data_IF_623650918170
#
_entry.id   IF_623650918170
#
_cell.length_a   1.000
_cell.length_b   1.000
_cell.length_c   1.000
_cell.angle_alpha   90.00
_cell.angle_beta   90.00
_cell.angle_gamma   90.00
#
_symmetry.space_group_name_H-M   'P 1'
#
loop_
_entity.id
_entity.type
_entity.pdbx_description
1 polymer ?
#
# COMPACT_ATOMS: atom_id res chain seq x y z
N UNK A 1 -28.02 7.72 8.70
CA UNK A 1 -26.37 6.90 8.29
C UNK A 1 -26.04 7.93 7.39
N UNK A 2 -25.07 8.25 7.35
CA UNK A 2 -24.84 9.33 6.07
C UNK A 2 -24.75 8.09 4.88
N UNK A 3 -24.68 8.34 3.57
CA UNK A 3 -24.50 7.57 2.47
C UNK A 3 -23.02 7.41 2.41
N UNK A 4 -21.81 7.58 2.81
CA UNK A 4 -20.52 7.48 3.01
C UNK A 4 -20.51 6.30 3.84
N UNK A 5 -21.22 6.25 5.32
CA UNK A 5 -21.15 4.89 5.90
C UNK A 5 -21.59 3.59 5.21
N UNK A 6 -22.85 4.00 4.89
CA UNK A 6 -23.16 2.75 4.05
C UNK A 6 -22.35 2.27 3.04
N UNK A 7 -22.00 2.82 2.34
CA UNK A 7 -20.71 2.59 1.00
C UNK A 7 -19.45 2.17 2.16
N UNK A 8 -19.16 2.70 2.87
CA UNK A 8 -18.17 1.90 3.60
C UNK A 8 -18.73 0.44 4.23
N UNK A 9 -19.63 0.27 4.96
CA UNK A 9 -20.17 -0.76 5.45
C UNK A 9 -20.29 -1.99 3.97
N UNK A 10 -21.05 -1.42 2.89
CA UNK A 10 -20.88 -2.32 1.93
C UNK A 10 -19.54 -2.86 1.43
N UNK A 11 -19.02 -1.54 1.15
CA UNK A 11 -17.31 -2.31 0.90
C UNK A 11 -16.95 -3.47 1.71
N UNK A 12 -17.03 -3.20 3.28
CA UNK A 12 -16.48 -4.23 3.72
C UNK A 12 -17.33 -5.36 3.63
N UNK A 13 -18.35 -5.40 3.78
CA UNK A 13 -19.17 -6.49 3.04
C UNK A 13 -18.53 -7.05 2.24
N UNK A 14 -18.77 -6.58 0.71
CA UNK A 14 -18.27 -7.31 -0.33
C UNK A 14 -16.95 -7.62 -0.20
N UNK A 15 -15.46 -7.16 0.74
CA UNK A 15 -14.29 -7.71 0.79
C UNK A 15 -14.53 -8.92 1.99
N UNK A 16 -15.11 -8.96 2.52
CA UNK A 16 -15.77 -10.21 3.65
C UNK A 16 -15.77 -11.32 3.27
N UNK A 17 -17.15 -10.72 2.10
CA UNK A 17 -17.61 -12.27 1.42
C UNK A 17 -16.43 -12.73 0.02
N UNK A 18 -15.96 -11.99 -0.32
CA UNK A 18 -14.77 -12.12 -1.16
C UNK A 18 -13.78 -12.86 -0.55
N UNK A 19 -13.58 -12.79 0.52
CA UNK A 19 -12.49 -13.35 2.04
C UNK A 19 -13.31 -14.70 2.17
N UNK A 20 -14.42 -14.88 2.25
CA UNK A 20 -14.93 -16.29 2.89
C UNK A 20 -15.12 -16.82 1.65
N UNK A 21 -15.33 -16.73 0.29
CA UNK A 21 -15.48 -17.29 -0.54
C UNK A 21 -14.00 -17.68 -1.12
N UNK A 22 -13.01 -16.81 -0.95
CA UNK A 22 -11.90 -17.89 -1.68
C UNK A 22 -11.35 -18.54 -0.69
N UNK A 23 -11.63 -18.42 0.85
CA UNK A 23 -11.14 -19.45 1.85
C UNK A 23 -11.28 -20.55 1.70
N UNK A 24 -12.69 -20.59 1.33
CA UNK A 24 -13.50 -22.11 1.16
C UNK A 24 -12.54 -23.03 -0.08
N UNK A 25 -11.89 -22.28 -0.88
CA UNK A 25 -11.38 -22.85 -2.13
C UNK A 25 -9.37 -23.55 -1.51
N UNK A 26 -9.30 -22.87 -0.33
CA UNK A 26 -8.13 -23.01 0.01
C UNK A 26 -7.92 -24.03 0.92
N UNK A 27 -7.39 -24.77 1.28
CA UNK A 27 -7.11 -26.30 2.03
C UNK A 27 -5.23 -26.62 2.02
N UNK A 28 -4.53 -26.63 3.31
CA UNK A 28 -3.42 -26.88 3.27
C UNK A 28 -2.22 -25.69 2.96
N UNK A 29 -0.79 -26.28 3.36
CA UNK A 29 0.38 -25.31 3.42
C UNK A 29 0.15 -24.73 2.23
N UNK A 30 0.36 -25.33 1.03
CA UNK A 30 0.47 -24.64 -0.14
C UNK A 30 -0.77 -23.99 -0.81
N UNK A 31 -1.63 -23.95 -0.25
CA UNK A 31 -2.96 -23.02 -0.25
C UNK A 31 -2.71 -22.16 0.20
N UNK A 32 -2.55 -22.27 1.63
CA UNK A 32 -2.38 -20.92 3.03
C UNK A 32 -0.99 -19.90 2.23
N UNK A 33 0.16 -20.44 1.83
CA UNK A 33 1.60 -19.75 1.30
C UNK A 33 1.58 -19.02 -0.08
N UNK A 34 1.07 -20.17 -1.02
CA UNK A 34 1.38 -19.83 -2.26
C UNK A 34 -0.15 -19.66 -3.35
N UNK A 35 -1.32 -19.76 -2.63
CA UNK A 35 -2.22 -20.30 -3.52
C UNK A 35 -2.41 -21.06 -4.23
N UNK A 36 -2.00 -22.27 -4.05
CA UNK A 36 -1.22 -23.60 -5.09
C UNK A 36 -0.88 -23.27 -6.35
N UNK A 37 -0.26 -22.16 -6.66
CA UNK A 37 0.52 -22.15 -7.50
C UNK A 37 -0.26 -21.83 -9.09
N UNK A 38 -1.53 -21.40 -8.97
CA UNK A 38 -2.38 -21.72 -9.74
C UNK A 38 -2.82 -20.21 -10.34
N UNK A 39 -2.04 -19.27 -10.26
CA UNK A 39 -2.74 -17.64 -10.56
C UNK A 39 -2.27 -17.67 -12.17
N UNK A 40 -2.61 -16.96 -12.77
CA UNK A 40 -2.76 -16.64 -14.33
C UNK A 40 -1.64 -15.31 -14.09
N UNK A 41 -0.72 -14.67 -15.47
CA UNK A 41 -0.16 -13.81 -15.20
C UNK A 41 -0.59 -12.50 -14.57
N UNK A 42 -1.74 -12.59 -15.79
CA UNK A 42 -2.59 -10.83 -15.26
C UNK A 42 -3.15 -10.95 -14.16
N UNK A 43 -3.25 -12.00 -13.66
CA UNK A 43 -4.46 -11.99 -11.73
C UNK A 43 -3.17 -11.68 -11.19
N UNK A 44 -2.02 -12.55 -11.37
CA UNK A 44 -1.39 -11.92 -10.29
C UNK A 44 -0.44 -10.51 -10.51
N UNK A 45 -0.28 -10.16 -11.98
CA UNK A 45 0.17 -8.94 -12.01
C UNK A 45 -1.13 -7.86 -12.01
N UNK A 46 -1.86 -7.89 -11.51
CA UNK A 46 -3.20 -7.10 -11.07
C UNK A 46 -2.78 -7.17 -9.26
N UNK A 47 -2.79 -8.29 -9.21
CA UNK A 47 -2.69 -8.62 -7.84
C UNK A 47 -1.48 -7.82 -7.04
N UNK A 48 -0.38 -8.32 -7.63
CA UNK A 48 1.18 -7.34 -7.21
C UNK A 48 1.13 -6.10 -7.58
N UNK A 49 0.19 -5.07 -8.88
CA UNK A 49 -0.21 -4.03 -8.66
C UNK A 49 -0.89 -3.41 -7.70
N UNK A 50 -1.64 -4.32 -6.92
CA UNK A 50 -2.88 -3.76 -5.81
C UNK A 50 -1.83 -4.10 -4.46
N UNK A 51 -1.25 -4.82 -4.03
CA UNK A 51 -0.55 -4.94 -3.33
C UNK A 51 0.84 -3.65 -3.14
N UNK A 52 0.59 -3.22 -4.49
CA UNK A 52 2.36 -2.34 -4.40
C UNK A 52 1.43 -0.79 -4.12
N UNK A 53 0.13 -0.56 -4.97
CA UNK A 53 -0.74 0.35 -4.82
C UNK A 53 -1.23 0.47 -3.24
N UNK A 54 -0.55 0.78 -2.26
CA UNK A 54 -1.09 1.23 -1.05
C UNK A 54 -1.33 2.73 -1.10
N UNK A 55 -2.49 2.69 0.39
CA UNK A 55 -2.76 4.45 0.88
C UNK A 55 -1.75 4.95 0.89
N UNK A 56 -0.38 4.83 0.72
CA UNK A 56 0.94 5.65 1.08
C UNK A 56 0.38 5.78 -0.21
N UNK A 57 0.48 5.11 -1.46
CA UNK A 57 0.92 5.41 -2.78
C UNK A 57 0.02 6.53 -3.60
N UNK A 58 -1.60 5.95 -2.60
CA UNK A 58 -2.59 7.00 -3.28
C UNK A 58 -3.26 7.91 -2.66
N UNK A 59 -3.19 8.07 -0.99
CA UNK A 59 -3.22 9.38 0.00
C UNK A 59 -1.75 10.12 0.11
N UNK A 60 -1.35 9.34 0.25
CA UNK A 60 0.47 9.63 0.38
C UNK A 60 0.76 11.03 -0.15
N UNK A 61 1.27 10.06 -1.04
CA UNK A 61 1.55 10.99 -2.70
C UNK A 61 0.53 11.67 -3.41
N UNK A 62 -0.55 11.95 -3.52
CA UNK A 62 -1.63 12.63 -3.75
C UNK A 62 -1.58 14.01 -2.78
N UNK A 63 -1.11 13.86 -1.09
CA UNK A 63 -0.84 14.66 -0.15
C UNK A 63 0.69 15.34 -0.26
N UNK A 64 1.66 14.35 -0.58
CA UNK A 64 3.10 15.46 -0.64
C UNK A 64 3.16 16.00 -1.80
N UNK A 65 2.78 15.65 -3.22
CA UNK A 65 2.42 16.21 -4.23
C UNK A 65 1.65 17.75 -4.19
N UNK A 66 0.55 17.19 -3.74
CA UNK A 66 -0.52 18.85 -3.34
C UNK A 66 0.46 19.81 -2.28
N UNK A 67 1.39 19.14 -1.40
CA UNK A 67 2.10 20.41 -0.76
C UNK A 67 3.46 20.81 -0.73
N UNK A 68 4.22 19.84 -1.77
CA UNK A 68 5.65 19.64 -2.17
C UNK A 68 5.55 19.96 -3.45
N UNK A 69 4.94 20.00 -4.41
CA UNK A 69 4.71 20.13 -6.00
C UNK A 69 5.76 18.68 -6.44
N UNK A 70 6.72 19.29 -7.37
CA UNK A 70 7.39 18.53 -8.14
C UNK A 70 8.75 17.85 -6.83
N UNK A 71 8.81 18.58 -6.28
CA UNK A 71 9.76 17.53 -5.29
C UNK A 71 9.08 16.17 -4.54
N UNK A 72 7.84 16.39 -4.54
CA UNK A 72 7.17 15.66 -4.44
C UNK A 72 6.81 14.11 -5.22
N UNK A 73 6.52 15.29 -6.00
CA UNK A 73 6.16 14.24 -7.45
C UNK A 73 7.45 12.74 -7.83
N UNK A 74 8.65 13.51 -7.36
CA UNK A 74 9.88 12.42 -7.04
C UNK A 74 9.93 11.15 -6.66
N UNK A 75 8.68 11.18 -5.18
CA UNK A 75 8.55 9.94 -5.07
C UNK A 75 7.98 9.06 -6.24
N UNK A 76 7.19 9.13 -6.79
CA UNK A 76 6.34 8.40 -8.08
C UNK A 76 7.56 7.89 -9.17
N UNK A 77 8.50 8.51 -9.20
CA UNK A 77 9.19 8.40 -10.41
C UNK A 77 10.18 7.18 -9.81
N UNK A 78 10.58 7.41 -8.23
CA UNK A 78 11.52 6.17 -7.46
C UNK A 78 11.14 5.17 -7.76
N UNK A 79 9.78 4.75 -7.33
CA UNK A 79 8.68 3.85 -6.90
C UNK A 79 8.58 2.98 -8.60
N UNK A 80 8.68 3.78 -9.61
CA UNK A 80 8.19 2.97 -10.87
C UNK A 80 9.27 2.47 -11.21
N UNK A 81 10.63 3.35 -11.49
CA UNK A 81 12.39 2.47 -11.87
C UNK A 81 12.49 1.22 -10.74
N UNK A 82 11.95 1.26 -9.81
CA UNK A 82 12.45 -0.12 -8.84
C UNK A 82 11.53 -1.27 -9.34
N UNK A 83 10.41 -1.23 -10.01
CA UNK A 83 10.40 -2.13 -10.45
C UNK A 83 11.08 -2.63 -11.89
N UNK A 84 11.91 -1.78 -12.33
CA UNK A 84 12.87 -2.48 -13.62
C UNK A 84 13.66 -3.29 -13.03
N UNK A 85 13.95 -3.00 -11.49
CA UNK A 85 15.49 -4.41 -10.65
C UNK A 85 14.21 -5.20 -10.30
N UNK A 86 13.22 -4.99 -10.18
CA UNK A 86 12.36 -6.51 -9.70
C UNK A 86 11.93 -7.07 -11.06
N UNK A 87 12.11 -7.02 -11.72
CA UNK A 87 11.85 -7.61 -13.41
C UNK A 87 13.49 -7.99 -14.06
N UNK A 88 14.45 -7.51 -13.78
CA UNK A 88 15.47 -7.56 -14.45
C UNK A 88 16.18 -8.80 -13.51
N UNK A 89 16.36 -8.58 -11.96
CA UNK A 89 17.15 -9.12 -11.01
C UNK A 89 16.50 -10.30 -10.00
N UNK A 90 15.30 -9.90 -9.82
CA UNK A 90 14.61 -10.45 -8.53
C UNK A 90 13.80 -11.13 -9.33
N UNK A 91 12.66 -11.31 -10.14
CA UNK A 91 11.54 -12.20 -10.15
C UNK A 91 12.02 -13.46 -10.77
N UNK A 92 12.69 -13.67 -11.41
CA UNK A 92 13.23 -14.99 -12.31
C UNK A 92 13.91 -15.75 -11.23
N UNK A 93 15.36 -15.46 -10.83
CA UNK A 93 15.77 -16.19 -9.25
C UNK A 93 14.81 -16.88 -8.04
N UNK A 94 14.11 -15.74 -7.92
CA UNK A 94 13.04 -15.81 -6.85
C UNK A 94 11.92 -17.14 -7.09
N UNK A 95 11.68 -16.75 -8.17
CA UNK A 95 10.44 -17.82 -8.35
C UNK A 95 11.50 -19.65 -8.98
N UNK A 96 12.20 -19.83 -9.17
CA UNK A 96 13.57 -20.65 -9.78
C UNK A 96 13.09 -21.45 -8.41
N UNK A 97 13.86 -20.87 -7.54
CA UNK A 97 14.04 -21.35 -5.93
C UNK A 97 13.39 -22.25 -5.56
N UNK A 98 11.69 -21.73 -6.05
CA UNK A 98 10.96 -23.29 -5.44
C UNK A 98 9.67 -23.26 -4.13
N UNK A 99 10.52 -22.73 -3.35
CA UNK A 99 10.69 -22.14 -1.79
C UNK A 99 9.23 -21.33 -1.53
N UNK A 100 9.21 -20.53 -0.52
CA UNK A 100 7.93 -20.27 -0.13
C UNK A 100 8.78 -18.59 0.39
N UNK A 101 9.53 -18.05 0.53
CA UNK A 101 10.30 -17.07 1.31
C UNK A 101 11.27 -16.86 0.51
N UNK A 102 11.74 -15.34 0.11
CA UNK A 102 12.97 -14.88 -0.06
C UNK A 102 14.35 -15.52 1.04
N UNK A 103 14.05 -15.89 2.05
CA UNK A 103 15.25 -16.58 2.92
C UNK A 103 15.41 -17.50 1.93
N UNK A 104 14.64 -18.42 1.57
CA UNK A 104 15.53 -20.14 1.09
C UNK A 104 15.82 -19.49 -0.10
N UNK A 105 16.34 -18.46 -0.68
CA UNK A 105 16.98 -18.53 -1.88
C UNK A 105 18.66 -17.91 -1.22
N UNK A 106 17.92 -17.07 -0.37
CA UNK A 106 19.88 -16.35 0.54
C UNK A 106 20.42 -17.89 0.78
N UNK A 107 19.45 -18.29 1.66
CA UNK A 107 19.90 -19.90 2.34
C UNK A 107 20.52 -20.56 1.54
N UNK A 108 20.55 -20.77 -0.21
CA UNK A 108 20.72 -21.68 -1.33
C UNK A 108 22.30 -21.54 -1.12
N UNK A 109 23.03 -20.47 -0.76
CA UNK A 109 24.52 -20.00 -1.22
C UNK A 109 25.47 -19.83 -0.31
N UNK A 110 24.58 -20.00 1.27
CA UNK A 110 25.26 -18.99 2.82
C UNK A 110 24.63 -20.21 3.26
N UNK A 111 25.34 -19.95 4.85
CA UNK A 111 24.39 -21.30 6.17
C UNK A 111 23.12 -20.58 6.32
N UNK A 112 22.24 -21.67 6.14
CA UNK A 112 20.96 -21.73 5.83
C UNK A 112 19.95 -21.20 7.36
N UNK A 113 20.36 -21.48 8.62
CA UNK A 113 20.26 -21.27 9.60
C UNK A 113 20.12 -19.29 10.26
N UNK A 114 21.47 -18.87 10.33
CA UNK A 114 21.46 -17.38 10.11
C UNK A 114 20.45 -16.84 9.06
N UNK A 115 20.86 -17.08 7.73
CA UNK A 115 20.23 -16.10 7.04
C UNK A 115 18.84 -16.46 6.81
N UNK A 116 17.91 -17.62 7.32
CA UNK A 116 16.67 -17.88 7.53
C UNK A 116 16.23 -16.43 8.85
N UNK A 117 16.76 -16.85 9.75
CA UNK A 117 16.69 -15.79 11.02
C UNK A 117 16.65 -14.59 10.48
N UNK A 118 17.81 -14.15 9.95
CA UNK A 118 17.69 -13.29 9.46
C UNK A 118 16.61 -12.24 8.58
N UNK A 119 16.81 -13.36 7.52
CA UNK A 119 15.19 -13.09 6.61
C UNK A 119 13.66 -12.57 6.79
N UNK A 120 13.82 -14.04 8.11
CA UNK A 120 12.51 -13.55 8.67
C UNK A 120 12.68 -12.01 10.19
N UNK A 121 13.27 -12.01 10.69
CA UNK A 121 13.78 -10.79 11.41
C UNK A 121 13.18 -9.39 10.65
N UNK A 122 13.84 -9.66 9.32
CA UNK A 122 13.71 -8.54 8.49
C UNK A 122 12.43 -8.17 8.06
N UNK A 123 11.74 -9.68 7.43
CA UNK A 123 10.33 -9.51 7.22
C UNK A 123 9.68 -8.95 8.18
N UNK A 124 9.46 -9.32 9.16
CA UNK A 124 9.10 -9.02 10.62
C UNK A 124 8.88 -7.46 10.87
N UNK A 125 10.47 -7.23 11.03
CA UNK A 125 10.64 -5.78 10.82
C UNK A 125 9.46 -5.05 10.07
N UNK A 126 10.56 -4.84 8.48
CA UNK A 126 9.52 -4.13 7.74
C UNK A 126 8.39 -4.40 7.37
N UNK A 127 7.53 -5.59 7.70
CA UNK A 127 5.92 -5.67 8.09
C UNK A 127 5.48 -4.88 9.05
N UNK A 128 5.82 -5.19 10.43
CA UNK A 128 5.30 -4.72 11.43
C UNK A 128 5.07 -2.76 11.19
N UNK A 129 6.49 -2.28 10.69
CA UNK A 129 6.59 -0.41 10.54
C UNK A 129 5.94 0.11 9.37
N UNK A 130 5.52 -1.23 8.41
CA UNK A 130 4.48 -0.85 7.46
C UNK A 130 3.29 -1.25 7.81
N UNK A 131 2.82 -2.02 8.83
CA UNK A 131 1.48 -2.23 9.01
C UNK A 131 1.07 -0.98 9.94
N UNK A 132 2.33 -0.40 11.03
CA UNK A 132 1.96 0.38 11.44
C UNK A 132 0.87 2.21 11.06
N UNK A 133 2.20 2.10 9.86
CA UNK A 133 1.74 3.31 8.51
C UNK A 133 -0.27 3.60 8.56
N UNK A 134 -0.12 2.00 7.74
CA UNK A 134 -1.50 1.46 7.29
C UNK A 134 -2.81 1.87 9.00
N UNK A 135 -2.18 1.32 9.81
CA UNK A 135 -3.21 1.70 10.72
C UNK A 135 -3.33 3.12 11.38
N UNK A 136 -2.13 3.90 11.04
CA UNK A 136 -2.53 5.48 11.34
C UNK A 136 -3.69 5.98 10.76
N UNK A 137 -3.20 5.89 8.49
CA UNK A 137 -4.14 5.98 7.85
C UNK A 137 -5.43 5.63 8.47
N UNK A 138 -5.75 4.25 8.32
CA UNK A 138 -6.97 3.72 8.69
C UNK A 138 -7.50 4.47 9.46
N UNK A 139 -7.32 4.54 10.84
CA UNK A 139 -8.02 5.48 11.95
C UNK A 139 -8.21 7.05 11.29
N UNK A 140 -7.54 7.51 11.14
CA UNK A 140 -7.57 8.49 10.30
C UNK A 140 -8.73 9.16 9.34
N UNK A 141 -8.68 7.92 8.50
CA UNK A 141 -9.90 8.53 7.67
C UNK A 141 -11.02 7.91 8.13
N UNK A 142 -11.24 6.60 8.98
CA UNK A 142 -12.59 6.10 9.40
C UNK A 142 -12.94 7.31 10.41
N UNK A 143 -12.02 8.07 11.63
CA UNK A 143 -12.24 8.82 11.78
C UNK A 143 -13.09 10.10 11.62
N UNK A 144 -12.67 10.62 10.26
CA UNK A 144 -13.22 11.64 9.50
C UNK A 144 -14.86 10.89 9.13
N UNK A 145 -14.82 10.20 8.71
CA UNK A 145 -16.14 9.39 7.78
C UNK A 145 -16.85 9.24 8.77
N UNK A 146 -16.55 8.64 9.85
CA UNK A 146 -17.48 8.86 10.81
C UNK A 146 -17.55 9.55 11.80
N UNK A 147 -17.19 10.70 12.05
CA UNK A 147 -16.93 12.01 12.31
C UNK A 147 -18.63 12.05 13.24
N UNK A 148 -19.65 12.41 12.76
CA UNK A 148 -20.91 12.31 13.20
C UNK A 148 -20.77 11.09 14.18
N UNK A 149 -21.09 10.52 13.93
CA UNK A 149 -21.04 9.27 14.95
C UNK A 149 -19.77 8.90 16.27
N UNK A 150 -19.41 9.64 16.70
CA UNK A 150 -18.19 9.71 17.77
C UNK A 150 -17.37 8.88 17.68
N UNK A 151 -17.39 8.48 17.21
CA UNK A 151 -16.14 7.23 17.22
C UNK A 151 -14.92 7.99 16.94
N UNK A 152 -14.02 8.08 18.03
CA UNK A 152 -12.32 8.18 18.25
C UNK A 152 -11.67 7.20 17.22
N UNK A 153 -10.33 8.32 16.61
CA UNK A 153 -9.55 7.64 16.07
C UNK A 153 -8.77 6.41 16.93
N UNK A 154 -8.78 5.95 18.13
CA UNK A 154 -8.56 4.96 19.12
C UNK A 154 -9.76 4.04 18.50
N UNK A 155 -10.64 4.23 18.96
CA UNK A 155 -11.99 2.86 18.57
C UNK A 155 -11.55 2.71 17.21
N UNK A 156 -11.92 3.44 15.71
CA UNK A 156 -11.22 3.18 14.77
C UNK A 156 -9.94 2.45 14.31
N UNK A 157 -8.88 2.82 15.11
CA UNK A 157 -7.63 1.90 15.13
C UNK A 157 -8.04 0.46 15.44
N UNK A 158 -8.28 0.15 16.62
CA UNK A 158 -8.92 -1.21 17.20
C UNK A 158 -10.09 -1.88 16.25
N UNK A 159 -11.02 -0.91 15.46
CA UNK A 159 -11.63 -1.75 14.73
C UNK A 159 -10.95 -2.13 13.67
N UNK A 160 -10.48 -1.80 12.97
CA UNK A 160 -9.80 -2.17 11.46
C UNK A 160 -8.40 -2.99 12.03
N UNK A 161 -7.69 -3.12 13.00
CA UNK A 161 -6.76 -4.13 13.88
C UNK A 161 -7.70 -5.25 14.44
N UNK A 162 -8.94 -5.37 14.86
CA UNK A 162 -9.51 -6.33 14.87
C UNK A 162 -10.10 -7.10 13.43
N UNK A 163 -10.46 -6.28 12.05
CA UNK A 163 -11.28 -6.58 11.11
C UNK A 163 -9.95 -7.43 10.37
N UNK A 164 -9.05 -6.86 10.53
CA UNK A 164 -7.53 -7.40 9.83
C UNK A 164 -7.16 -8.58 10.45
N UNK A 165 -6.87 -9.18 11.21
CA UNK A 165 -6.73 -10.37 11.95
C UNK A 165 -7.66 -11.00 11.74
N UNK A 166 -9.07 -10.72 11.37
CA UNK A 166 -10.47 -11.54 10.96
C UNK A 166 -9.83 -12.54 9.42
N UNK A 167 -9.31 -11.13 8.54
CA UNK A 167 -8.71 -11.62 7.14
C UNK A 167 -8.02 -12.54 7.27
N UNK A 168 -6.86 -12.20 8.06
CA UNK A 168 -5.70 -12.90 7.93
C UNK A 168 -6.01 -14.59 8.63
N UNK A 169 -6.30 -14.46 9.31
CA UNK A 169 -6.50 -15.84 10.00
C UNK A 169 -7.49 -16.96 9.32
N UNK A 170 -8.28 -16.59 8.62
CA UNK A 170 -9.52 -16.94 7.16
C UNK A 170 -9.37 -16.74 6.11
N UNK A 171 -8.75 -15.87 5.38
CA UNK A 171 -8.11 -15.61 4.13
C UNK A 171 -7.24 -16.73 3.09
N UNK A 172 -6.22 -16.38 3.57
CA UNK A 172 -4.42 -17.53 2.92
C UNK A 172 -4.62 -16.33 2.43
N UNK A 173 -3.70 -17.11 0.92
CA UNK A 173 -2.92 -15.96 0.14
C UNK A 173 -4.03 -15.68 -1.15
N UNK A 174 -4.69 -16.80 -1.35
CA UNK A 174 -5.86 -16.86 -1.89
C UNK A 174 -7.04 -15.71 -2.08
N UNK A 175 -7.45 -15.64 -1.19
CA UNK A 175 -8.36 -14.74 -0.91
C UNK A 175 -7.47 -13.04 -0.56
N UNK A 176 -5.97 -13.15 -0.14
CA UNK A 176 -5.69 -12.08 -0.33
C UNK A 176 -5.21 -11.60 -1.91
N UNK A 177 -5.07 -12.48 -2.78
CA UNK A 177 -5.18 -12.32 -4.41
C UNK A 177 -5.74 -11.27 -4.71
N UNK A 178 -7.48 -11.94 -4.50
CA UNK A 178 -8.71 -11.45 -4.99
C UNK A 178 -9.42 -10.42 -4.09
N UNK A 179 -8.81 -10.30 -3.31
CA UNK A 179 -8.63 -8.55 -2.46
C UNK A 179 -7.95 -7.67 -3.25
N UNK A 180 -6.57 -8.04 -3.35
CA UNK A 180 -6.36 -7.24 -3.77
C UNK A 180 -6.51 -6.72 -5.45
N UNK A 181 -7.16 -7.75 -6.26
CA UNK A 181 -7.42 -7.90 -7.67
C UNK A 181 -8.69 -6.60 -7.56
N UNK A 182 -9.79 -7.37 -7.17
CA UNK A 182 -10.75 -6.07 -6.92
C UNK A 182 -10.21 -4.59 -6.54
N UNK A 183 -9.28 -4.37 -5.26
CA UNK A 183 -9.38 -3.20 -4.74
C UNK A 183 -8.49 -2.88 -5.82
N UNK A 184 -7.55 -3.31 -6.70
CA UNK A 184 -6.62 -2.39 -8.07
C UNK A 184 -7.99 -1.98 -9.08
N UNK A 185 -8.47 -3.00 -9.18
CA UNK A 185 -9.36 -2.87 -10.22
C UNK A 185 -10.32 -1.08 -9.70
N UNK A 186 -10.51 -0.92 -8.76
CA UNK A 186 -11.72 -0.36 -7.64
C UNK A 186 -10.82 1.23 -7.89
N UNK A 187 -9.43 1.22 -7.34
CA UNK A 187 -8.30 1.86 -7.12
C UNK A 187 -7.99 2.67 -8.40
N UNK A 188 -7.79 1.96 -9.24
CA UNK A 188 -7.62 2.67 -10.74
C UNK A 188 -8.68 3.19 -11.68
N UNK A 189 -9.89 2.68 -11.16
CA UNK A 189 -11.22 3.32 -11.59
C UNK A 189 -11.62 4.95 -11.21
N UNK A 190 -11.31 4.61 -9.73
CA UNK A 190 -11.58 6.08 -9.13
C UNK A 190 -10.31 6.94 -9.70
N UNK A 191 -9.08 6.70 -9.64
CA UNK A 191 -7.84 7.48 -10.09
C UNK A 191 -8.20 8.08 -11.38
N UNK A 192 -8.40 7.15 -12.35
CA UNK A 192 -8.61 7.33 -13.70
C UNK A 192 -9.61 8.62 -13.78
N UNK A 193 -11.30 8.32 -13.22
CA UNK A 193 -12.21 9.07 -12.94
C UNK A 193 -11.80 10.62 -12.21
N UNK A 194 -10.70 10.59 -11.52
CA UNK A 194 -10.75 11.56 -10.33
C UNK A 194 -9.73 12.55 -11.49
N UNK A 195 -8.98 11.99 -12.21
CA UNK A 195 -8.08 12.31 -13.40
C UNK A 195 -8.65 12.82 -14.50
N UNK A 196 -9.87 12.28 -15.03
CA UNK A 196 -10.71 12.86 -15.83
C UNK A 196 -11.40 14.21 -15.35
N UNK A 197 -11.72 14.00 -14.61
CA UNK A 197 -12.80 15.03 -13.95
C UNK A 197 -12.07 16.39 -13.35
N UNK A 198 -10.48 16.58 -13.05
CA UNK A 198 -9.91 17.27 -13.03
C UNK A 198 -9.26 18.20 -14.46
N UNK A 199 -9.13 17.21 -15.06
CA UNK A 199 -9.07 17.58 -16.63
C UNK A 199 -10.14 18.45 -17.32
N UNK A 200 -11.02 17.90 -17.01
CA UNK A 200 -12.67 18.08 -17.37
C UNK A 200 -13.07 20.09 -16.19
N UNK A 201 -12.58 19.98 -15.09
CA UNK A 201 -12.77 21.17 -14.34
C UNK A 201 -11.74 22.57 -15.14
N UNK A 202 -10.86 21.96 -15.97
CA UNK A 202 -9.80 22.62 -17.17
C UNK A 202 -10.22 22.77 -18.33
N UNK A 203 -11.37 22.60 -18.26
CA UNK A 203 -11.90 22.36 -19.76
C UNK A 203 -10.98 21.05 -20.62
N UNK A 204 -10.74 20.50 -20.59
CA UNK A 204 -9.65 19.34 -20.67
C UNK A 204 -8.32 19.90 -22.01
N UNK A 205 -8.34 21.18 -21.28
CA UNK A 205 -6.75 21.69 -21.30
C UNK A 205 -5.39 21.21 -20.66
N UNK A 206 -4.63 20.35 -21.24
CA UNK A 206 -3.80 20.42 -20.36
C UNK A 206 -2.69 21.66 -20.23
N UNK A 207 -2.64 22.90 -21.14
CA UNK A 207 -2.40 23.59 -20.97
C UNK A 207 -2.47 25.06 -19.47
N UNK A 208 -3.76 25.23 -19.62
CA UNK A 208 -4.65 25.51 -18.22
C UNK A 208 -4.01 25.06 -17.19
N UNK A 209 -4.55 23.71 -17.05
CA UNK A 209 -4.07 22.77 -16.57
C UNK A 209 -2.48 22.98 -15.58
N UNK A 210 -1.54 23.08 -16.31
CA UNK A 210 -0.05 23.10 -16.04
C UNK A 210 0.26 24.93 -15.33
N UNK A 211 -0.56 25.93 -16.13
CA UNK A 211 -0.56 26.88 -15.89
C UNK A 211 -1.09 27.61 -14.71
N UNK A 212 -2.05 26.70 -14.03
CA UNK A 212 -2.27 26.67 -12.84
C UNK A 212 -1.40 26.22 -11.78
N UNK A 213 -0.93 25.15 -12.45
CA UNK A 213 -0.07 24.32 -11.40
C UNK A 213 1.06 25.85 -11.09
N UNK A 214 1.75 26.74 -11.77
CA UNK A 214 2.52 27.50 -11.94
C UNK A 214 2.00 28.62 -11.22
N UNK A 215 0.94 28.57 -10.43
CA UNK A 215 0.51 29.73 -9.66
C UNK A 215 -0.04 29.26 -8.43
N UNK A 216 0.42 28.30 -7.80
CA UNK A 216 -0.55 27.72 -6.74
C UNK A 216 0.10 28.86 -5.38
N UNK A 217 -1.49 29.23 -4.70
CA UNK A 217 -1.07 30.09 -3.47
C UNK A 217 -1.64 29.34 -2.46
N UNK A 218 -0.39 29.54 -1.36
CA UNK A 218 -0.47 28.80 -0.03
C UNK A 218 -0.09 29.84 1.53
N UNK A 219 -0.46 29.41 2.36
CA UNK A 219 0.07 30.12 3.67
C UNK A 219 1.22 29.34 3.84
N UNK A 220 2.44 29.84 4.16
CA UNK A 220 3.84 29.15 4.28
C UNK A 220 4.23 29.10 5.97
N UNK A 221 4.74 28.71 6.46
CA UNK A 221 5.13 28.58 8.28
C UNK A 221 5.57 29.66 9.04
N UNK A 222 5.36 30.86 8.23
CA UNK A 222 5.40 32.24 8.70
C UNK A 222 4.08 33.16 8.67
N UNK A 223 3.05 32.68 8.43
CA UNK A 223 1.63 32.77 8.21
C UNK A 223 1.85 33.94 7.05
N UNK A 224 2.84 34.00 6.19
CA UNK A 224 2.51 34.58 4.75
C UNK A 224 1.90 34.09 3.87
N UNK A 225 0.90 34.57 2.98
CA UNK A 225 0.86 34.02 1.29
C UNK A 225 1.75 34.14 0.24
N UNK A 226 2.24 33.37 0.05
CA UNK A 226 2.98 32.95 -0.77
C UNK A 226 2.57 32.14 -2.17
N UNK A 227 2.56 32.60 -3.50
CA UNK A 227 2.50 32.24 -4.74
C UNK A 227 3.87 31.42 -5.43
N UNK A 228 3.79 30.35 -5.62
CA UNK A 228 4.90 29.49 -5.82
C UNK A 228 4.66 28.56 -7.24
N UNK A 229 5.60 28.05 -8.19
CA UNK A 229 5.38 27.57 -9.02
C UNK A 229 6.00 26.18 -8.61
N UNK A 230 4.57 25.37 -8.90
CA UNK A 230 5.12 23.83 -8.04
C UNK A 230 5.77 22.37 -9.11
N UNK A 231 6.02 23.38 -10.03
CA UNK A 231 6.76 22.45 -11.08
C UNK A 231 8.20 22.93 -11.17
N UNK A 232 8.77 24.36 -9.84
CA UNK A 232 9.90 24.43 -9.85
C UNK A 232 10.68 23.18 -8.51
N UNK A 233 11.93 22.96 -8.87
CA UNK A 233 12.25 21.98 -7.56
C UNK A 233 12.76 22.78 -6.55
N UNK A 234 12.62 22.85 -5.58
CA UNK A 234 13.13 23.04 -3.88
C UNK A 234 12.51 23.67 -3.00
N UNK A 235 11.22 23.01 -2.87
CA UNK A 235 9.93 23.19 -2.03
C UNK A 235 10.63 22.07 -0.80
N UNK A 236 11.31 21.27 -1.38
CA UNK A 236 11.74 19.67 0.34
C UNK A 236 12.90 20.07 -0.39
N UNK A 237 14.00 20.13 -1.19
CA UNK A 237 15.05 19.69 -1.96
C UNK A 237 16.02 20.99 -1.68
N UNK A 238 16.23 21.20 -0.37
CA UNK A 238 16.55 22.52 -0.32
C UNK A 238 18.03 22.04 -0.15
N UNK A 239 19.39 23.46 -0.34
CA UNK A 239 20.35 23.72 0.46
C UNK A 239 20.93 23.77 1.57
N UNK A 240 21.74 22.82 2.32
CA UNK A 240 23.28 22.16 1.34
C UNK A 240 22.83 20.76 1.33
N UNK A 241 22.09 20.00 1.46
CA UNK A 241 22.27 18.70 1.70
C UNK A 241 21.19 18.16 0.61
N UNK A 242 19.94 19.11 0.18
CA UNK A 242 18.92 18.49 -0.47
C UNK A 242 19.10 17.42 -1.89
N UNK A 243 20.32 17.56 -2.92
CA UNK A 243 20.78 16.74 -3.66
C UNK A 243 21.06 15.37 -3.22
N UNK A 244 21.74 15.75 -2.15
CA UNK A 244 21.80 14.50 -1.32
C UNK A 244 20.79 13.21 -0.70
N UNK A 245 19.64 14.35 -0.01
CA UNK A 245 18.60 14.12 0.02
C UNK A 245 17.76 12.88 -0.58
N UNK A 246 18.05 13.87 -2.01
CA UNK A 246 17.16 12.75 -2.95
C UNK A 246 17.94 12.19 -3.98
N UNK A 247 19.00 11.75 -3.82
CA UNK A 247 19.54 10.84 -4.19
C UNK A 247 19.39 9.49 -3.15
N UNK A 248 19.80 10.01 -2.02
CA UNK A 248 19.20 9.05 -1.14
C UNK A 248 17.89 8.47 -0.74
N UNK A 249 17.18 9.14 -0.80
CA UNK A 249 15.62 8.89 -1.43
C UNK A 249 15.24 7.72 -2.36
N UNK A 250 16.50 8.17 -3.60
CA UNK A 250 16.07 7.41 -4.78
C UNK A 250 16.63 5.65 -4.76
N UNK A 251 18.04 6.00 -3.81
CA UNK A 251 18.25 4.73 -3.50
C UNK A 251 17.62 3.92 -2.70
N UNK A 252 16.87 4.55 -1.27
CA UNK A 252 16.11 3.83 -0.76
C UNK A 252 14.65 3.08 -1.19
N UNK A 253 13.91 4.29 -2.54
CA UNK A 253 12.79 3.79 -3.31
C UNK A 253 12.96 2.74 -4.05
N UNK A 254 14.38 2.68 -4.84
CA UNK A 254 15.05 1.23 -5.65
C UNK A 254 14.94 0.31 -5.10
N UNK A 255 15.94 0.28 -4.49
CA UNK A 255 16.82 -1.01 -3.33
C UNK A 255 15.83 -1.41 -2.64
N UNK A 256 14.67 -0.32 -1.64
CA UNK A 256 14.02 -0.84 -0.45
C UNK A 256 12.85 -1.61 -1.52
N UNK A 257 12.18 -1.05 -2.25
CA UNK A 257 10.77 -1.39 -3.04
C UNK A 257 11.39 -3.15 -3.64
N UNK A 258 12.76 -2.93 -4.28
CA UNK A 258 13.08 -4.27 -4.72
C UNK A 258 13.16 -5.86 -3.74
N UNK A 259 13.27 -4.90 -2.03
CA UNK A 259 13.39 -6.23 -1.31
C UNK A 259 12.00 -6.43 -0.35
N UNK A 260 11.07 -5.81 -0.92
CA UNK A 260 9.26 -5.75 -0.17
C UNK A 260 9.20 -7.04 0.20
N UNK A 261 9.14 -7.86 1.20
CA UNK A 261 8.91 -9.03 1.31
C UNK A 261 7.41 -10.08 0.87
N UNK A 262 6.38 -8.74 1.23
CA UNK A 262 4.84 -8.98 0.78
C UNK A 262 4.65 -9.03 -0.96
N UNK A 263 5.44 -8.42 -1.66
CA UNK A 263 5.60 -8.39 -3.13
C UNK A 263 6.13 -9.38 -3.92
N UNK A 264 7.14 -9.76 -2.74
CA UNK A 264 8.11 -10.72 -3.34
C UNK A 264 7.50 -12.43 -3.12
N UNK A 265 7.06 -12.48 -2.39
CA UNK A 265 5.79 -14.08 -1.92
C UNK A 265 4.89 -13.73 -3.45
N UNK A 266 4.52 -13.27 -3.47
CA UNK A 266 3.35 -13.27 -5.32
C UNK A 266 4.40 -13.75 -6.32
N UNK A 267 5.52 -13.75 -6.46
CA UNK A 267 6.02 -14.66 -7.19
C UNK A 267 6.04 -15.79 -6.94
N UNK A 268 6.36 -16.34 -5.62
CA UNK A 268 5.32 -18.40 -5.83
C UNK A 268 3.87 -18.81 -6.02
N UNK A 269 3.31 -17.71 -5.93
CA UNK A 269 1.75 -17.94 -6.78
C UNK A 269 1.66 -18.65 -7.90
N UNK A 270 2.35 -17.97 -9.13
CA UNK A 270 2.38 -18.46 -9.91
C UNK A 270 2.85 -19.58 -10.62
N UNK A 271 2.76 -20.80 -11.54
CA UNK A 271 3.52 -21.68 -12.23
C UNK A 271 4.74 -21.99 -12.57
N UNK A 272 5.62 -20.80 -13.11
CA UNK A 272 6.74 -21.35 -13.65
C UNK A 272 7.05 -19.61 -14.07
N UNK A 273 8.59 -19.54 -14.04
CA UNK A 273 9.67 -18.02 -14.34
C UNK A 273 9.23 -17.10 -15.23
N UNK A 274 8.37 -17.90 -16.28
CA UNK A 274 8.03 -17.19 -17.67
C UNK A 274 6.62 -16.31 -17.51
N UNK A 275 6.00 -16.95 -16.93
CA UNK A 275 4.33 -16.69 -16.00
C UNK A 275 5.13 -15.35 -14.85
N UNK A 276 5.78 -15.47 -14.22
CA UNK A 276 6.21 -14.34 -12.92
C UNK A 276 6.68 -13.26 -13.83
N UNK A 277 7.60 -13.83 -14.43
CA UNK A 277 8.25 -12.10 -15.59
C UNK A 277 6.92 -11.38 -16.47
N UNK A 278 5.60 -12.28 -16.80
CA UNK A 278 4.83 -11.51 -17.11
C UNK A 278 4.04 -10.93 -16.69
N UNK A 279 3.75 -11.69 -15.25
CA UNK A 279 3.14 -10.85 -14.55
C UNK A 279 3.76 -9.62 -13.74
N UNK A 280 5.06 -9.75 -13.49
CA UNK A 280 5.83 -8.06 -13.26
C UNK A 280 5.67 -7.34 -14.76
N UNK A 281 5.48 -7.70 -16.05
CA UNK A 281 4.74 -6.66 -17.12
C UNK A 281 3.47 -6.38 -16.88
N UNK A 282 2.43 -6.98 -16.31
CA UNK A 282 1.20 -6.76 -16.04
C UNK A 282 1.29 -5.92 -15.13
N UNK A 283 1.85 -5.81 -14.17
CA UNK A 283 1.87 -5.39 -12.65
C UNK A 283 2.36 -3.43 -13.02
N UNK A 284 3.77 -3.82 -13.79
CA UNK A 284 4.47 -2.41 -14.36
C UNK A 284 3.44 -1.15 -15.07
N UNK A 285 3.10 -1.89 -15.94
CA UNK A 285 1.85 -1.08 -16.80
C UNK A 285 0.33 -0.26 -16.18
N UNK A 286 0.09 -1.20 -15.03
CA UNK A 286 -0.86 -0.30 -13.74
C UNK A 286 -0.31 -0.07 -12.90
N UNK A 287 0.97 0.01 -12.29
CA UNK A 287 1.31 0.98 -11.61
C UNK A 287 2.33 2.45 -12.30
N UNK A 288 3.04 1.83 -13.38
CA UNK A 288 3.41 2.95 -14.30
C UNK A 288 1.83 3.81 -14.25
N UNK A 289 0.74 3.71 -14.97
CA UNK A 289 -0.35 4.33 -15.30
C UNK A 289 -1.03 5.02 -13.94
N UNK A 290 -0.61 4.52 -12.90
CA UNK A 290 -1.19 4.62 -11.87
C UNK A 290 -0.46 6.10 -11.52
N UNK A 291 0.97 6.05 -11.45
CA UNK A 291 1.81 6.99 -10.84
C UNK A 291 1.70 8.18 -11.85
N UNK A 292 1.34 8.14 -13.34
CA UNK A 292 1.25 8.91 -14.10
C UNK A 292 -0.01 9.94 -13.40
N UNK A 293 -1.32 9.19 -13.63
CA UNK A 293 -2.45 9.86 -13.12
C UNK A 293 -2.18 10.37 -11.86
N UNK A 294 -1.01 9.91 -10.53
CA UNK A 294 -0.86 10.86 -9.30
C UNK A 294 -1.10 12.54 -9.64
N UNK A 295 0.05 12.73 -10.95
CA UNK A 295 0.09 14.11 -11.12
C UNK A 295 -1.01 14.65 -11.26
N UNK A 296 -2.27 14.01 -11.74
CA UNK A 296 -3.34 14.93 -11.93
C UNK A 296 -3.46 15.13 -9.99
N UNK A 297 -3.80 13.86 -9.29
CA UNK A 297 -4.14 14.33 -8.39
C UNK A 297 -3.23 15.10 -7.23
N UNK A 298 -2.43 14.68 -6.98
CA UNK A 298 -1.84 15.85 -6.01
C UNK A 298 -1.99 17.17 -6.74
N UNK A 299 -1.61 18.06 -8.06
CA UNK A 299 -1.38 19.25 -8.44
C UNK A 299 -2.86 19.78 -8.64
N UNK A 300 -3.92 18.47 -9.19
CA UNK A 300 -5.34 19.04 -8.98
C UNK A 300 -5.91 18.94 -7.31
N UNK A 301 -5.05 18.73 -6.33
CA UNK A 301 -5.67 18.89 -4.90
C UNK A 301 -4.55 20.49 -4.60
N UNK A 302 -3.82 20.73 -4.79
CA UNK A 302 -3.17 21.86 -4.95
C UNK A 302 -3.65 23.33 -5.24
N UNK A 303 -4.48 22.90 -6.53
CA UNK A 303 -4.82 24.20 -7.88
C UNK A 303 -6.37 24.23 -6.99
N UNK A 304 -7.68 23.47 -7.26
CA UNK A 304 -8.64 22.90 -6.63
C UNK A 304 -9.27 22.89 -5.68
N UNK A 305 -8.16 22.72 -4.39
CA UNK A 305 -9.02 22.33 -3.10
C UNK A 305 -7.87 23.56 -2.10
N UNK A 306 -6.36 23.54 -2.87
CA UNK A 306 -5.89 24.30 -1.79
C UNK A 306 -4.99 23.86 -0.78
N UNK A 307 -3.81 24.06 -0.27
CA UNK A 307 -3.13 23.65 1.02
C UNK A 307 -3.00 23.74 2.29
N UNK A 308 -4.10 24.97 2.31
CA UNK A 308 -4.51 25.20 3.62
C UNK A 308 -6.16 24.65 3.97
N UNK A 309 -6.91 24.74 2.61
CA UNK A 309 -7.71 23.86 3.64
C UNK A 309 -8.01 22.74 3.96
N UNK A 310 -6.69 21.86 2.84
CA UNK A 310 -6.59 20.06 2.89
C UNK A 310 -5.79 20.00 4.61
N UNK A 311 -5.12 21.18 4.71
CA UNK A 311 -4.31 21.18 6.12
C UNK A 311 -5.36 21.32 7.30
N UNK A 312 -6.51 21.77 7.32
CA UNK A 312 -7.32 22.32 8.27
C UNK A 312 -8.19 21.16 8.46
N UNK A 313 -8.64 20.50 7.07
CA UNK A 313 -9.75 18.87 6.83
C UNK A 313 -9.09 18.09 7.10
N UNK A 314 -8.15 17.21 8.20
CA UNK A 314 -7.98 16.33 8.09
C UNK A 314 -6.64 16.08 7.48
N UNK A 315 -5.49 17.09 6.91
CA UNK A 315 -3.97 17.04 6.55
C UNK A 315 -4.20 16.33 5.33
N UNK A 316 -2.67 16.47 5.21
CA UNK A 316 -2.13 15.56 4.29
C UNK A 316 -2.74 14.44 2.94
N UNK A 317 -3.12 13.48 3.57
CA UNK A 317 -4.07 12.57 3.45
C UNK A 317 -4.87 12.67 2.81
N UNK A 318 -5.49 13.47 3.06
CA UNK A 318 -6.96 13.71 2.61
C UNK A 318 -6.82 14.59 1.19
N UNK A 319 -5.81 14.84 0.64
CA UNK A 319 -5.72 15.69 -0.27
C UNK A 319 -6.34 15.08 -1.71
N UNK A 320 -6.34 13.24 -1.72
CA UNK A 320 -7.66 13.26 -2.98
C UNK A 320 -8.81 12.85 -2.94
N UNK A 321 -9.28 12.66 -1.36
CA UNK A 321 -10.55 12.14 -1.39
C UNK A 321 -11.31 14.12 -1.44
N UNK A 322 -10.63 14.95 -0.53
CA UNK A 322 -10.91 16.53 -0.76
C UNK A 322 -11.26 16.68 -2.31
N UNK A 323 -10.15 16.43 -3.26
CA UNK A 323 -10.00 16.70 -4.31
C UNK A 323 -11.76 16.09 -5.04
N UNK A 324 -11.91 14.87 -4.77
CA UNK A 324 -13.58 14.17 -4.58
C UNK A 324 -14.51 14.62 -4.54
N UNK A 325 -14.72 15.37 -3.48
CA UNK A 325 -15.43 15.89 -2.80
C UNK A 325 -15.86 17.70 -3.48
N UNK A 326 -14.70 18.30 -3.68
CA UNK A 326 -14.79 19.55 -4.56
C UNK A 326 -14.98 19.23 -6.06
N UNK A 327 -14.94 17.96 -6.47
CA UNK A 327 -15.06 18.04 -8.29
C UNK A 327 -16.55 17.31 -8.55
N UNK A 328 -17.10 16.52 -7.61
CA UNK A 328 -18.14 15.39 -7.78
C UNK A 328 -19.16 15.26 -6.37
N UNK A 329 -18.62 16.20 -5.08
CA UNK A 329 -19.50 16.35 -4.35
C UNK A 329 -19.75 14.91 -2.91
N UNK A 330 -20.03 14.94 -2.40
CA UNK A 330 -20.05 13.97 -0.61
C UNK A 330 -20.47 12.53 -1.26
N UNK A 331 -20.96 11.64 -2.49
CA UNK A 331 -21.09 10.81 -2.90
C UNK A 331 -19.87 10.42 -3.35
N UNK A 332 -18.94 10.92 -4.20
CA UNK A 332 -17.83 10.22 -4.48
C UNK A 332 -16.69 10.78 -3.90
N UNK A 333 -16.76 11.97 -2.62
CA UNK A 333 -15.88 11.94 -1.73
C UNK A 333 -15.70 10.44 -0.60
N UNK A 334 -16.96 9.85 -0.37
CA UNK A 334 -17.23 8.85 -0.01
C UNK A 334 -16.76 7.27 -0.72
N UNK A 335 -17.10 7.34 -1.98
CA UNK A 335 -16.50 6.50 -2.91
C UNK A 335 -14.78 6.46 -2.98
N UNK A 336 -14.21 7.64 -2.83
CA UNK A 336 -12.78 7.72 -3.04
C UNK A 336 -12.13 6.81 -1.66
N UNK A 337 -12.89 7.90 -0.70
CA UNK A 337 -12.37 7.01 0.75
C UNK A 337 -12.29 5.70 1.51
N UNK A 338 -13.82 5.27 1.17
CA UNK A 338 -14.22 3.85 0.70
C UNK A 338 -12.95 2.89 0.11
N UNK A 339 -12.56 3.30 -1.50
CA UNK A 339 -11.89 3.15 -2.01
C UNK A 339 -10.33 2.71 -1.03
N UNK A 340 -10.00 3.92 -0.68
CA UNK A 340 -8.75 4.04 0.22
C UNK A 340 -8.10 3.26 1.67
N UNK A 341 -9.81 3.13 1.81
CA UNK A 341 -9.77 2.23 3.11
C UNK A 341 -9.98 1.06 3.33
N UNK A 342 -10.47 0.52 1.55
CA UNK A 342 -10.36 -1.23 1.53
C UNK A 342 -9.28 -1.14 0.96
N UNK A 343 -8.11 -0.82 0.33
CA UNK A 343 -6.45 -0.34 -0.14
C UNK A 343 -5.55 -0.15 1.29
N UNK A 344 -6.06 0.28 2.26
CA UNK A 344 -5.93 -0.51 3.65
C UNK A 344 -5.51 -1.34 4.20
N UNK A 345 -6.71 -1.99 4.52
CA UNK A 345 -7.25 -3.73 4.83
C UNK A 345 -6.05 -4.25 4.03
N UNK A 346 -6.54 -4.26 2.60
CA UNK A 346 -5.88 -5.44 2.26
C UNK A 346 -4.53 -5.47 1.71
N UNK A 347 -3.42 -4.02 2.03
CA UNK A 347 -2.40 -4.08 2.17
C UNK A 347 -1.63 -4.85 3.64
N UNK A 348 -2.13 -4.33 4.46
CA UNK A 348 -2.04 -4.97 5.87
C UNK A 348 -2.67 -6.32 5.89
N UNK A 349 -4.07 -7.17 5.46
CA UNK A 349 -3.85 -8.44 5.56
C UNK A 349 -2.58 -8.84 4.03
N UNK A 350 -2.20 -8.57 3.34
CA UNK A 350 -0.65 -8.99 2.89
C UNK A 350 0.47 -8.85 3.43
N UNK A 351 0.81 -7.81 4.28
CA UNK A 351 1.85 -7.59 5.27
C UNK A 351 2.08 -8.64 6.00
N UNK A 352 0.69 -8.99 7.05
CA UNK A 352 0.20 -9.51 7.85
C UNK A 352 0.42 -11.14 7.34
N UNK A 353 -0.15 -11.93 5.99
CA UNK A 353 0.46 -12.96 5.60
C UNK A 353 2.46 -12.98 5.47
N UNK A 354 2.89 -11.96 4.53
CA UNK A 354 4.13 -12.23 4.59
C UNK A 354 4.73 -12.60 5.85
N UNK A 355 4.81 -11.46 7.02
CA UNK A 355 4.92 -11.23 8.21
C UNK A 355 4.69 -13.16 8.97
N UNK A 356 3.33 -13.15 8.93
CA UNK A 356 3.18 -14.59 9.43
C UNK A 356 4.02 -15.79 8.77
N UNK A 357 3.89 -15.81 7.28
CA UNK A 357 4.74 -16.83 6.37
C UNK A 357 6.15 -16.98 7.18
N UNK A 358 6.77 -15.80 7.12
CA UNK A 358 8.18 -15.62 7.48
C UNK A 358 9.00 -16.34 8.91
N UNK A 359 7.41 -15.76 9.31
CA UNK A 359 7.79 -16.39 11.50
C UNK A 359 7.50 -17.89 11.01
N UNK A 360 6.74 -18.67 10.84
CA UNK A 360 6.39 -19.52 10.83
C UNK A 360 7.38 -20.93 10.12
N UNK A 361 7.63 -20.70 9.03
CA UNK A 361 8.40 -21.35 7.89
C UNK A 361 9.74 -20.59 8.12
N UNK A 362 10.09 -20.00 7.84
CA UNK A 362 11.64 -19.50 8.06
C UNK A 362 12.53 -20.09 9.58
N UNK A 363 11.71 -19.15 10.80
CA UNK A 363 11.99 -19.00 11.70
C UNK A 363 11.87 -20.17 12.82
N UNK A 364 10.46 -20.48 12.36
CA UNK A 364 9.34 -21.84 13.91
C UNK A 364 9.91 -22.81 12.68
N UNK A 365 10.05 -23.13 11.96
CA UNK A 365 9.99 -24.55 11.12
C UNK A 365 11.25 -25.13 10.78
N UNK A 366 12.35 -23.85 10.23
CA UNK A 366 13.77 -24.31 9.53
C UNK A 366 14.69 -24.01 10.32
N UNK A 367 14.72 -23.00 11.43
CA UNK A 367 15.45 -22.67 12.37
C UNK A 367 15.36 -23.39 13.68
N UNK A 368 14.46 -23.62 14.07
CA UNK A 368 13.69 -23.69 15.22
C UNK A 368 13.78 -25.66 15.25
N UNK A 369 12.81 -26.04 14.21
CA UNK A 369 12.83 -27.14 14.22
C UNK A 369 13.40 -28.04 13.44
N UNK A 370 14.57 -27.66 12.78
CA UNK A 370 15.45 -28.13 11.62
C UNK A 370 14.60 -28.24 10.18
N UNK A 371 14.36 -27.65 10.05
CA UNK A 371 12.73 -27.86 8.72
C UNK A 371 11.92 -29.18 8.80
N UNK A 372 11.54 -29.88 9.58
CA UNK A 372 10.62 -31.05 10.06
C UNK A 372 9.67 -30.39 10.84
N UNK A 373 7.88 -30.17 10.11
CA UNK A 373 7.02 -29.78 10.69
C UNK A 373 6.62 -30.90 12.01
N UNK A 374 6.31 -30.65 12.94
CA UNK A 374 6.69 -31.40 14.13
C UNK A 374 4.96 -32.56 14.00
N UNK A 375 3.93 -31.56 13.67
CA UNK A 375 2.70 -32.07 13.39
C UNK A 375 1.60 -31.62 12.01
N UNK A 376 1.00 -32.44 11.57
CA UNK A 376 0.24 -31.56 10.10
C UNK A 376 -0.21 -30.71 10.85
N UNK A 377 0.09 -29.39 9.69
CA UNK A 377 -0.61 -28.00 10.12
C UNK A 377 -0.32 -27.35 11.14
N UNK A 378 0.89 -27.64 12.11
CA UNK A 378 1.42 -26.95 13.02
C UNK A 378 1.83 -25.28 12.33
N UNK A 379 2.71 -25.62 11.12
CA UNK A 379 3.02 -24.49 10.91
C UNK A 379 1.77 -23.49 10.25
N UNK A 380 1.04 -23.62 10.10
CA UNK A 380 -0.79 -22.77 10.29
C UNK A 380 -0.75 -22.28 11.04
N UNK A 381 -0.86 -22.89 12.00
CA UNK A 381 -1.46 -22.49 13.75
C UNK A 381 -0.29 -21.72 13.80
N UNK A 382 0.72 -21.31 13.84
CA UNK A 382 1.74 -20.97 14.58
C UNK A 382 2.13 -19.20 13.25
N UNK A 383 1.68 -19.46 12.04
CA UNK A 383 1.63 -18.42 11.04
C UNK A 383 0.13 -17.63 11.40
N UNK A 384 -0.92 -18.42 12.22
CA UNK A 384 -2.44 -17.46 12.84
C UNK A 384 -2.04 -16.97 13.92
N UNK A 385 -1.05 -17.30 15.08
CA UNK A 385 -1.02 -16.98 16.03
C UNK A 385 0.12 -15.55 15.98
N UNK A 386 1.46 -16.05 14.81
CA UNK A 386 2.42 -14.80 14.40
C UNK A 386 1.34 -13.49 14.02
N UNK A 387 0.52 -13.99 13.13
CA UNK A 387 -0.67 -13.08 12.59
C UNK A 387 -1.13 -11.83 13.61
N UNK A 388 -1.71 -12.32 14.93
CA UNK A 388 -2.38 -12.12 15.92
C UNK A 388 -1.50 -10.85 16.54
N UNK A 389 -0.12 -11.25 16.90
CA UNK A 389 0.33 -10.71 17.60
C UNK A 389 1.42 -9.41 17.15
N UNK A 390 1.89 -9.35 15.90
CA UNK A 390 2.26 -8.59 14.74
C UNK A 390 0.79 -7.39 14.79
N UNK A 391 -0.23 -8.01 14.59
CA UNK A 391 -1.28 -7.15 14.07
C UNK A 391 -1.41 -6.33 15.70
N UNK A 392 -1.37 -6.82 16.74
CA UNK A 392 -1.91 -6.31 18.17
C UNK A 392 -0.66 -5.21 18.31
N UNK A 393 0.69 -5.43 17.87
CA UNK A 393 1.85 -4.93 17.90
C UNK A 393 1.59 -3.46 16.96
N UNK A 394 1.25 -3.74 16.21
CA UNK A 394 1.04 -2.35 15.22
C UNK A 394 0.08 -1.44 15.85
N UNK A 395 -1.13 -2.64 16.22
CA UNK A 395 -2.41 -1.13 17.00
C UNK A 395 -2.03 -0.45 18.02
N UNK A 396 -1.13 -1.13 18.97
CA UNK A 396 -0.89 -0.56 20.26
C UNK A 396 -0.15 0.73 19.35
N UNK A 397 1.06 0.63 18.65
CA UNK A 397 1.77 1.67 18.10
C UNK A 397 1.28 2.39 17.83
N UNK A 398 0.55 2.28 16.64
CA UNK A 398 -0.30 3.05 16.07
C UNK A 398 -1.47 4.32 16.82
N UNK A 399 -1.79 3.74 18.10
CA UNK A 399 -2.53 4.26 19.10
C UNK A 399 -2.00 5.58 19.54
N UNK A 400 -0.52 5.18 20.10
CA UNK A 400 0.62 5.98 20.57
C UNK A 400 1.06 6.76 19.62
N UNK A 401 1.50 6.71 18.55
CA UNK A 401 1.46 7.82 17.48
C UNK A 401 0.93 8.96 16.98
N UNK A 402 -0.31 8.37 16.84
CA UNK A 402 -1.66 9.34 17.27
C UNK A 402 -1.70 9.62 15.37
N UNK A 403 -3.07 10.05 15.05
CA UNK A 403 -3.70 10.94 14.40
C UNK A 403 -2.64 11.34 12.92
N UNK A 404 -1.75 12.12 13.66
CA UNK A 404 -1.42 13.28 12.86
C UNK A 404 0.65 12.93 11.70
N UNK A 405 0.41 11.45 11.88
CA UNK A 405 1.57 10.94 11.47
C UNK A 405 1.28 10.53 9.58
N UNK A 406 2.01 10.90 8.66
CA UNK A 406 1.82 10.90 7.53
C UNK A 406 2.12 8.83 7.09
N UNK A 407 1.24 8.75 6.33
CA UNK A 407 1.08 7.20 5.65
C UNK A 407 2.35 6.94 5.22
N UNK A 408 2.80 8.11 4.04
CA UNK A 408 4.24 7.78 3.08
C UNK A 408 5.13 7.68 4.35
N UNK A 409 5.70 8.36 5.06
CA UNK A 409 6.76 8.78 5.44
C UNK A 409 7.30 7.89 6.78
N UNK A 410 6.12 7.61 7.06
CA UNK A 410 6.37 5.97 8.56
C UNK A 410 6.39 4.67 7.23
#
# INVERSE_FOLDING_TARGET
MSPAVLMFLGFIAITLWITWWAARKSAGSSAFFAAGRSLKAWQNGIAVAGDYMSAASFLGIAGIIAFQGYDGFMYSVGWLVAYLTVLLIVAEPLRNAGKYTMADVLAYRMSPRPVRAMGALSTLTVSTFYMIAQMVGAGALVSLLLQDTGITFQTAVVGIGVLMIVYVVFGGMLATTWVQIVKAILLMAGTILLSILVLGHFGFSLSAFFDAIGQVTYTNAEGNTVTQDFMTPGLRYTPPWGALDLISLGMALIFGTAGLPHILVRFYTVPDARTARKSVVWAMLIIGTFYILTTFLGFGAATIVGRDFIAANGGTNMSAPLLAQALAGDLFFAFISAIAFATILAVVAGLTISASTSFAHDFWTNVLHGGRERREGEEVRVARVTAFFVGAISILIAIVLGPNANVAFL
#
